data_IF_410878042720
#
_entry.id   IF_410878042720
#
_cell.length_a   1.000
_cell.length_b   1.000
_cell.length_c   1.000
_cell.angle_alpha   90.00
_cell.angle_beta   90.00
_cell.angle_gamma   90.00
#
_symmetry.space_group_name_H-M   'P 1'
#
loop_
_entity.id
_entity.type
_entity.pdbx_description
1 polymer ?
#
# COMPACT_ATOMS: atom_id res chain seq x y z
N UNK A 1 -2.82 -27.76 0.41
CA UNK A 1 -3.09 -26.21 1.43
C UNK A 1 -3.00 -25.42 1.36
N UNK A 2 -2.26 -24.76 0.15
CA UNK A 2 -1.99 -23.46 0.16
C UNK A 2 -3.15 -22.54 -0.66
N UNK A 3 -3.94 -23.13 -1.54
CA UNK A 3 -4.98 -21.92 -2.46
C UNK A 3 -6.12 -21.79 -1.11
N UNK A 4 -7.01 -22.51 -0.02
CA UNK A 4 -7.54 -22.25 0.77
C UNK A 4 -7.15 -21.07 1.76
N UNK A 5 -6.15 -21.04 2.13
CA UNK A 5 -5.11 -19.68 2.12
C UNK A 5 -5.12 -18.91 1.98
N UNK A 6 -4.51 -19.06 0.13
CA UNK A 6 -4.23 -17.69 -0.42
C UNK A 6 -5.86 -16.84 -0.83
N UNK A 7 -6.22 -17.59 -0.77
CA UNK A 7 -8.48 -17.34 -0.71
C UNK A 7 -8.69 -16.27 0.23
N UNK A 8 -8.14 -17.23 1.22
CA UNK A 8 -8.32 -16.16 2.82
C UNK A 8 -7.81 -15.04 2.82
N UNK A 9 -6.60 -14.78 2.95
CA UNK A 9 -5.38 -14.00 3.53
C UNK A 9 -5.04 -13.03 2.09
N UNK A 10 -5.03 -13.68 1.10
CA UNK A 10 -4.32 -12.97 -0.16
C UNK A 10 -2.87 -13.85 -0.10
N UNK A 11 -3.23 -13.76 -1.72
CA UNK A 11 -1.44 -14.56 -2.53
C UNK A 11 0.06 -13.74 -1.86
N UNK A 12 0.96 -14.85 -1.98
CA UNK A 12 2.13 -14.62 -1.10
C UNK A 12 2.57 -12.61 -1.67
N UNK A 13 2.09 -13.46 -2.81
CA UNK A 13 2.54 -11.54 -3.82
C UNK A 13 1.79 -10.53 -3.75
N UNK A 14 0.60 -10.59 -3.45
CA UNK A 14 0.14 -9.70 -2.87
C UNK A 14 0.25 -9.10 -1.68
N UNK A 15 0.54 -9.84 -1.12
CA UNK A 15 0.54 -9.67 0.77
C UNK A 15 2.23 -8.80 0.31
N UNK A 16 3.10 -8.81 -0.50
CA UNK A 16 4.57 -8.89 -0.42
C UNK A 16 4.39 -7.58 -1.31
N UNK A 17 3.87 -6.97 -2.30
CA UNK A 17 3.33 -5.99 -3.42
C UNK A 17 2.95 -5.02 -2.40
N UNK A 18 1.73 -5.35 -1.41
CA UNK A 18 1.66 -4.14 -0.58
C UNK A 18 2.34 -3.80 0.68
N UNK A 19 3.07 -4.78 1.32
CA UNK A 19 4.27 -4.54 1.90
C UNK A 19 5.30 -3.11 1.46
N UNK A 20 5.38 -3.55 0.38
CA UNK A 20 6.37 -2.74 -0.53
C UNK A 20 6.18 -1.68 -0.66
N UNK A 21 4.72 -1.24 -1.49
CA UNK A 21 3.82 -0.14 -1.52
C UNK A 21 4.11 0.71 -0.75
N UNK A 22 3.88 0.35 1.33
CA UNK A 22 3.57 1.14 2.06
C UNK A 22 4.95 1.54 2.79
N UNK A 23 5.98 0.83 2.34
CA UNK A 23 7.50 0.97 2.63
C UNK A 23 8.12 2.07 1.46
N UNK A 24 7.22 2.23 0.36
CA UNK A 24 7.76 3.20 -0.59
C UNK A 24 7.29 4.61 0.00
N UNK A 25 5.47 4.46 0.21
CA UNK A 25 5.40 5.63 0.65
C UNK A 25 5.91 5.92 2.08
N UNK A 26 6.05 5.39 2.64
CA UNK A 26 6.97 5.57 4.29
C UNK A 26 8.20 6.23 4.21
N UNK A 27 8.81 5.86 2.95
CA UNK A 27 9.97 6.33 2.26
C UNK A 27 10.16 7.99 2.10
N UNK A 28 8.88 7.79 0.70
CA UNK A 28 8.86 9.28 0.43
C UNK A 28 8.41 10.47 1.80
N UNK A 29 7.52 10.02 2.61
CA UNK A 29 6.49 10.39 3.38
C UNK A 29 7.73 11.19 4.28
N UNK A 30 8.75 10.03 4.66
CA UNK A 30 9.71 10.77 5.73
C UNK A 30 10.59 11.51 5.25
N UNK A 31 11.04 11.67 3.88
CA UNK A 31 12.26 12.40 3.14
C UNK A 31 11.44 13.90 2.83
N UNK A 32 10.38 13.63 2.58
CA UNK A 32 9.32 15.10 2.18
C UNK A 32 9.36 15.95 3.66
N UNK A 33 8.93 15.50 4.90
CA UNK A 33 8.97 15.85 5.80
C UNK A 33 10.46 15.97 6.16
N UNK A 34 11.63 15.41 5.77
CA UNK A 34 12.79 16.16 6.20
C UNK A 34 13.52 17.36 5.57
N UNK A 35 12.79 17.22 4.30
CA UNK A 35 12.33 18.19 3.60
C UNK A 35 11.87 19.75 4.20
N UNK A 36 11.09 19.56 4.90
CA UNK A 36 10.00 20.65 5.44
C UNK A 36 9.13 20.86 4.28
N UNK A 37 8.63 20.09 2.77
CA UNK A 37 7.70 19.79 2.46
C UNK A 37 6.67 19.52 3.50
N UNK A 38 5.78 19.84 3.47
CA UNK A 38 4.47 19.61 3.96
C UNK A 38 2.93 19.44 3.26
N UNK A 39 2.88 19.70 1.63
CA UNK A 39 2.04 19.57 0.79
C UNK A 39 2.59 18.07 0.05
N UNK A 40 1.49 18.05 -0.32
CA UNK A 40 1.63 16.54 -1.26
C UNK A 40 2.66 16.89 -2.13
N UNK A 41 3.39 16.50 -2.59
CA UNK A 41 4.24 16.13 -3.97
C UNK A 41 3.97 14.87 -4.71
N UNK A 42 4.14 15.14 -6.03
CA UNK A 42 3.66 14.26 -7.12
C UNK A 42 4.33 13.09 -7.15
N UNK A 43 5.55 12.88 -6.45
CA UNK A 43 6.02 11.33 -5.73
C UNK A 43 5.57 10.95 -4.76
N UNK A 44 4.58 11.50 -3.71
CA UNK A 44 3.63 11.13 -2.67
C UNK A 44 2.68 10.42 -2.95
N UNK A 45 1.59 11.23 -4.06
CA UNK A 45 0.89 10.94 -4.50
C UNK A 45 0.65 9.48 -5.61
N UNK A 46 2.17 9.32 -6.81
CA UNK A 46 2.60 8.58 -7.04
C UNK A 46 2.77 7.20 -6.17
N UNK A 47 3.24 7.31 -4.64
CA UNK A 47 3.66 6.11 -4.08
C UNK A 47 2.33 5.91 -3.43
N UNK A 48 1.52 6.46 -2.39
CA UNK A 48 0.11 6.11 -2.49
C UNK A 48 -1.24 5.65 -3.44
N UNK A 49 -0.74 6.08 -4.72
CA UNK A 49 -1.44 5.42 -5.95
C UNK A 49 -0.78 3.62 -5.94
N UNK A 50 0.41 3.61 -5.62
CA UNK A 50 0.94 2.02 -5.99
C UNK A 50 0.50 1.44 -4.84
N UNK A 51 -0.04 1.86 -3.64
CA UNK A 51 -0.45 1.44 -2.33
C UNK A 51 -2.25 0.90 -2.40
N UNK A 52 -2.87 1.83 -3.04
CA UNK A 52 -4.08 1.83 -3.12
C UNK A 52 -4.32 0.67 -4.35
N UNK A 53 -3.09 0.59 -5.11
CA UNK A 53 -3.47 -0.52 -6.39
C UNK A 53 -3.27 -1.79 -5.33
N UNK A 54 -1.78 -1.56 -4.76
CA UNK A 54 -2.11 -3.17 -4.08
C UNK A 54 -2.67 -3.45 -3.20
N UNK A 55 -3.46 -2.75 -2.51
CA UNK A 55 -4.90 -2.98 -1.58
C UNK A 55 -5.88 -3.61 -2.30
N UNK A 56 -5.83 -3.24 -3.63
CA UNK A 56 -7.21 -3.67 -4.72
C UNK A 56 -6.97 -5.15 -5.18
N UNK A 57 -5.48 -5.57 -5.11
CA UNK A 57 -5.09 -7.19 -5.14
C UNK A 57 -5.21 -8.14 -3.85
N UNK A 58 -5.51 -7.02 -2.99
CA UNK A 58 -6.17 -8.17 -1.32
C UNK A 58 -7.21 -8.46 -1.25
N UNK A 59 -7.99 -9.30 -0.07
CA UNK A 59 -8.93 -10.09 0.24
C UNK A 59 -9.97 -8.63 0.79
N UNK A 60 -11.06 -8.57 0.35
CA UNK A 60 -12.13 -7.13 0.81
C UNK A 60 -11.79 -6.91 2.11
N UNK A 61 -11.71 -8.07 3.34
CA UNK A 61 -12.00 -8.13 4.65
C UNK A 61 -10.65 -7.36 5.21
N UNK A 62 -9.53 -7.51 3.97
CA UNK A 62 -8.30 -7.29 4.62
C UNK A 62 -7.47 -5.79 3.96
N UNK A 63 -8.20 -5.38 3.32
CA UNK A 63 -8.08 -3.65 2.44
C UNK A 63 -9.01 -2.57 3.62
N UNK A 64 -7.98 -1.55 3.75
CA UNK A 64 -8.56 -0.60 4.98
C UNK A 64 -9.98 0.26 4.63
N UNK A 65 -10.88 0.25 4.97
CA UNK A 65 -12.46 0.79 4.82
C UNK A 65 -12.29 1.64 4.13
N UNK A 66 -12.92 1.99 3.03
CA UNK A 66 -13.04 3.10 2.11
C UNK A 66 -13.73 4.35 3.11
N UNK A 67 -12.71 5.16 3.12
CA UNK A 67 -13.17 6.54 3.72
C UNK A 67 -14.90 6.91 3.22
N UNK A 68 -15.91 6.55 3.70
CA UNK A 68 -16.94 6.61 3.16
C UNK A 68 -17.64 8.41 3.25
#
# INVERSE_FOLDING_TARGET
MGARIDRLIGTREARAAHRAARQELAEVSDRDRRAGLHDETDEFVAANSKVNAAEKQLPRWRRLPDAR
#
